data_IF_825482899693
#
_entry.id   IF_825482899693
#
_cell.length_a   1.000
_cell.length_b   1.000
_cell.length_c   1.000
_cell.angle_alpha   90.00
_cell.angle_beta   90.00
_cell.angle_gamma   90.00
#
_symmetry.space_group_name_H-M   'P 1'
#
loop_
_entity.id
_entity.type
_entity.pdbx_description
1 polymer ?
#
# COMPACT_ATOMS: atom_id res chain seq x y z
N UNK A 1 -49.23 13.61 9.98
CA UNK A 1 -48.82 12.34 9.81
C UNK A 1 -48.07 12.33 8.59
N UNK A 2 -46.52 12.52 8.38
CA UNK A 2 -45.65 12.61 7.51
C UNK A 2 -45.18 10.95 7.22
N UNK A 3 -45.59 10.29 5.99
CA UNK A 3 -44.91 8.64 4.98
C UNK A 3 -43.17 10.04 4.63
N UNK A 4 -42.90 9.10 5.32
CA UNK A 4 -40.94 9.11 5.15
C UNK A 4 -41.03 7.85 4.05
N UNK A 5 -40.54 8.61 3.13
CA UNK A 5 -40.41 7.92 1.78
C UNK A 5 -39.19 8.08 1.32
N UNK A 6 -38.02 7.58 1.65
CA UNK A 6 -36.30 7.68 1.18
C UNK A 6 -35.64 6.50 2.40
N UNK A 7 -35.72 5.46 1.24
CA UNK A 7 -34.84 4.44 1.11
C UNK A 7 -35.18 3.16 -0.15
N UNK A 8 -34.19 3.90 -0.32
CA UNK A 8 -33.96 3.46 -2.27
C UNK A 8 -32.71 3.93 -3.11
N UNK A 9 -31.49 4.10 -2.46
CA UNK A 9 -30.09 4.51 -2.86
C UNK A 9 -29.81 3.72 -2.69
N UNK A 10 -28.93 3.57 -4.41
CA UNK A 10 -27.57 3.13 -4.86
C UNK A 10 -27.50 1.56 -4.94
N UNK A 11 -27.67 0.97 -6.26
CA UNK A 11 -27.68 -0.39 -6.53
C UNK A 11 -25.93 -0.48 -6.16
N UNK A 12 -24.98 -1.26 -5.59
CA UNK A 12 -23.72 -1.19 -5.42
C UNK A 12 -23.45 -2.36 -6.27
N UNK A 13 -22.96 -1.83 -7.41
CA UNK A 13 -22.93 -2.93 -8.80
C UNK A 13 -22.15 -4.11 -8.05
N UNK A 14 -22.83 -5.05 -8.44
CA UNK A 14 -22.73 -6.71 -8.45
C UNK A 14 -21.51 -6.88 -9.82
N UNK A 15 -20.15 -6.45 -9.52
CA UNK A 15 -19.03 -7.01 -9.88
C UNK A 15 -19.20 -8.33 -9.30
N UNK A 16 -19.70 -9.26 -10.61
CA UNK A 16 -19.43 -11.01 -10.53
C UNK A 16 -18.45 -11.00 -11.51
N UNK A 17 -17.42 -12.08 -11.11
CA UNK A 17 -16.66 -12.55 -11.65
C UNK A 17 -16.00 -13.66 -10.21
N UNK A 18 -16.47 -15.10 -10.80
CA UNK A 18 -16.08 -16.66 -10.01
C UNK A 18 -15.77 -16.56 -8.75
N UNK A 19 -16.46 -17.16 -7.76
CA UNK A 19 -15.74 -17.98 -6.51
C UNK A 19 -15.13 -17.52 -5.27
N UNK A 20 -15.94 -17.05 -4.66
CA UNK A 20 -15.79 -17.10 -2.89
C UNK A 20 -13.73 -16.21 -2.98
N UNK A 21 -13.42 -15.29 -3.64
CA UNK A 21 -12.55 -14.49 -3.51
C UNK A 21 -12.28 -14.47 -1.80
N UNK A 22 -11.26 -14.74 -0.93
CA UNK A 22 -11.26 -14.51 0.44
C UNK A 22 -10.70 -13.47 0.18
N UNK A 23 -11.23 -11.85 1.41
CA UNK A 23 -10.71 -11.17 0.94
C UNK A 23 -9.24 -11.05 1.70
N UNK A 24 -8.70 -10.30 0.64
CA UNK A 24 -7.38 -10.15 1.13
C UNK A 24 -6.86 -8.90 1.50
N UNK A 25 -5.40 -8.37 1.61
CA UNK A 25 -4.75 -7.06 1.90
C UNK A 25 -5.23 -5.77 0.97
N UNK A 26 -5.40 -6.36 -0.58
CA UNK A 26 -6.06 -5.14 -1.56
C UNK A 26 -7.43 -5.24 -1.51
N UNK A 27 -8.17 -6.36 -1.29
CA UNK A 27 -9.16 -5.50 -1.37
C UNK A 27 -10.17 -5.01 -0.23
N UNK A 28 -9.53 -5.50 0.95
CA UNK A 28 -9.68 -4.77 2.22
C UNK A 28 -9.27 -2.81 2.34
N UNK A 29 -8.09 -3.05 1.70
CA UNK A 29 -7.40 -1.41 0.99
C UNK A 29 -7.66 -0.67 0.34
N UNK A 30 -8.50 -0.96 -0.57
CA UNK A 30 -9.39 -0.60 -1.89
C UNK A 30 -10.41 -0.11 -1.06
N UNK A 31 -11.16 -0.33 0.01
CA UNK A 31 -12.39 0.07 0.83
C UNK A 31 -12.18 0.98 1.74
N UNK A 32 -10.70 0.93 2.82
CA UNK A 32 -10.62 1.46 3.69
C UNK A 32 -10.57 3.38 3.47
N UNK A 33 -10.96 3.84 4.14
CA UNK A 33 -10.89 5.56 4.42
C UNK A 33 -9.64 5.87 4.30
N UNK A 34 -8.42 5.54 4.65
CA UNK A 34 -7.55 5.80 4.31
C UNK A 34 -6.46 5.71 3.45
N UNK A 35 -7.01 5.11 2.13
CA UNK A 35 -6.44 4.24 0.74
C UNK A 35 -7.26 4.65 -0.04
N UNK A 36 -8.81 4.88 0.02
CA UNK A 36 -9.78 5.53 -1.00
C UNK A 36 -9.28 6.06 -2.11
N UNK A 37 -8.66 7.44 -1.58
CA UNK A 37 -8.82 8.39 -2.30
C UNK A 37 -6.90 8.50 -3.12
N UNK A 38 -6.22 7.25 -3.02
CA UNK A 38 -5.40 6.57 -2.80
C UNK A 38 -5.00 6.05 -4.08
N UNK A 39 -4.11 5.89 -5.01
CA UNK A 39 -3.53 4.62 -6.08
C UNK A 39 -2.70 3.50 -5.36
N UNK A 40 -2.84 2.25 -6.54
CA UNK A 40 -2.34 1.01 -5.72
C UNK A 40 -1.24 1.34 -6.72
N UNK A 41 0.33 1.42 -6.22
CA UNK A 41 1.54 1.72 -6.96
C UNK A 41 2.47 0.15 -6.47
N UNK A 42 1.95 -0.54 -5.72
CA UNK A 42 2.79 -1.85 -5.61
C UNK A 42 2.60 -3.10 -6.63
N UNK A 43 1.68 -2.63 -7.82
CA UNK A 43 2.13 -3.55 -8.61
C UNK A 43 2.71 -3.03 -10.18
N UNK A 44 3.48 -1.83 -10.17
CA UNK A 44 4.41 -1.12 -10.97
C UNK A 44 5.49 -0.36 -10.12
N UNK A 45 6.08 -0.67 -11.54
CA UNK A 45 7.77 -0.21 -10.78
C UNK A 45 7.77 1.51 -10.94
N UNK A 46 7.35 1.74 -11.96
CA UNK A 46 7.52 3.37 -12.75
C UNK A 46 6.54 4.30 -11.55
N UNK A 47 5.46 3.58 -10.93
CA UNK A 47 5.01 4.19 -9.85
C UNK A 47 5.51 4.65 -8.95
N UNK A 48 6.40 3.47 -7.98
CA UNK A 48 7.12 3.53 -7.40
C UNK A 48 7.87 4.31 -6.92
N UNK A 49 8.88 4.41 -8.63
CA UNK A 49 9.98 5.27 -8.90
C UNK A 49 9.89 6.79 -9.18
N UNK A 50 8.83 6.72 -9.53
CA UNK A 50 7.71 8.28 -9.31
C UNK A 50 7.89 8.83 -7.98
N UNK A 51 6.75 8.35 -7.11
CA UNK A 51 6.73 8.56 -6.08
C UNK A 51 8.01 8.77 -5.01
N UNK A 52 8.85 7.58 -5.46
CA UNK A 52 10.46 7.83 -4.52
C UNK A 52 10.88 8.99 -4.94
N UNK A 53 10.69 9.84 -6.02
CA UNK A 53 10.90 10.88 -6.83
C UNK A 53 10.35 12.40 -6.27
N UNK A 54 9.29 12.37 -5.75
CA UNK A 54 8.23 13.53 -5.34
C UNK A 54 8.73 14.53 -4.36
N UNK A 55 8.38 15.46 -4.51
CA UNK A 55 8.86 16.46 -3.19
C UNK A 55 7.95 16.95 -2.60
N UNK A 56 6.38 16.77 -3.03
CA UNK A 56 5.12 17.30 -2.47
C UNK A 56 5.17 16.34 -1.19
N UNK A 57 4.65 17.06 0.40
CA UNK A 57 4.66 16.81 1.39
C UNK A 57 3.36 16.50 1.61
N UNK A 58 3.66 15.02 2.49
CA UNK A 58 4.20 14.09 3.22
C UNK A 58 4.67 12.95 2.00
N UNK A 59 6.24 13.57 1.63
CA UNK A 59 7.26 12.86 0.50
C UNK A 59 6.92 11.20 0.81
N UNK A 60 6.52 10.52 -0.32
CA UNK A 60 6.52 9.13 -0.46
C UNK A 60 7.85 8.26 0.52
N UNK A 61 9.01 8.78 -0.30
CA UNK A 61 10.31 8.19 0.64
C UNK A 61 10.14 8.58 2.30
N UNK A 62 9.49 9.52 2.52
CA UNK A 62 9.39 9.63 4.43
C UNK A 62 8.52 8.89 5.00
N UNK A 63 7.74 8.99 4.03
CA UNK A 63 6.10 7.57 4.15
C UNK A 63 7.10 6.11 4.34
N UNK A 64 7.37 5.69 3.58
CA UNK A 64 7.84 4.73 3.15
C UNK A 64 9.24 4.46 4.16
N UNK A 65 10.05 5.54 4.31
CA UNK A 65 11.29 5.13 5.36
C UNK A 65 10.87 4.95 6.77
N UNK A 66 9.66 5.60 7.59
CA UNK A 66 8.94 5.21 8.36
C UNK A 66 8.14 3.83 8.53
N UNK A 67 7.84 3.23 7.63
CA UNK A 67 7.63 1.57 7.68
C UNK A 67 8.28 1.07 7.57
N UNK A 68 9.50 1.56 7.01
CA UNK A 68 10.75 0.31 6.59
C UNK A 68 11.25 -0.88 7.18
N UNK A 69 10.91 -0.54 8.40
CA UNK A 69 11.32 -2.10 8.90
C UNK A 69 10.42 -3.00 9.53
N UNK A 70 9.15 -2.27 8.78
CA UNK A 70 7.88 -3.58 9.30
C UNK A 70 7.47 -4.20 8.14
N UNK A 71 7.85 -3.46 6.59
CA UNK A 71 7.78 -3.92 5.70
C UNK A 71 8.88 -4.85 5.63
N UNK A 72 8.92 -5.95 6.97
CA UNK A 72 9.40 -7.13 6.56
C UNK A 72 9.08 -7.86 5.70
N UNK A 73 10.12 -9.31 5.53
CA UNK A 73 9.43 -10.76 4.85
C UNK A 73 8.88 -11.48 6.47
N UNK A 74 7.65 -11.08 6.46
CA UNK A 74 6.47 -12.01 7.00
C UNK A 74 7.33 -13.37 6.89
N UNK A 75 7.07 -14.18 8.03
CA UNK A 75 8.06 -15.58 7.76
C UNK A 75 8.08 -16.51 6.26
N UNK A 76 6.93 -16.36 5.78
CA UNK A 76 6.38 -16.55 4.48
C UNK A 76 7.07 -16.12 3.20
N UNK A 77 8.19 -15.04 3.37
CA UNK A 77 9.22 -13.94 2.85
C UNK A 77 10.19 -14.69 2.69
N UNK A 78 11.11 -15.31 2.85
CA UNK A 78 12.41 -16.26 2.87
C UNK A 78 12.86 -16.32 1.57
N UNK A 79 12.55 -15.84 0.54
CA UNK A 79 12.71 -15.39 -0.73
C UNK A 79 12.57 -14.20 -1.34
N UNK A 80 12.33 -12.86 -0.40
CA UNK A 80 12.25 -11.33 -1.00
C UNK A 80 13.81 -11.06 1.05
N UNK A 81 14.88 -10.68 -0.03
CA UNK A 81 16.10 -10.16 0.40
C UNK A 81 15.76 -9.01 0.63
N UNK A 82 15.38 -8.23 1.99
CA UNK A 82 15.57 -7.20 2.23
C UNK A 82 16.89 -6.68 1.93
N UNK A 83 17.31 -5.04 1.23
CA UNK A 83 18.41 -4.70 1.10
C UNK A 83 19.24 -4.55 2.41
N UNK A 84 20.86 -5.31 2.31
CA UNK A 84 21.49 -5.28 3.39
C UNK A 84 21.99 -3.59 4.07
N UNK A 85 21.50 -2.81 3.36
CA UNK A 85 21.91 -1.44 3.54
C UNK A 85 20.91 -0.65 4.66
N UNK A 86 21.70 0.00 5.83
CA UNK A 86 20.49 0.72 7.17
C UNK A 86 19.80 1.41 6.59
N UNK A 87 18.70 1.25 6.79
CA UNK A 87 17.49 2.42 6.53
C UNK A 87 18.04 3.58 6.15
N UNK A 88 18.62 4.01 6.80
CA UNK A 88 19.59 6.06 7.19
C UNK A 88 20.20 5.92 5.97
N UNK A 89 20.85 4.77 5.00
CA UNK A 89 21.85 4.89 4.25
C UNK A 89 21.08 4.69 2.74
N UNK A 90 19.88 3.67 2.58
CA UNK A 90 18.68 3.92 1.93
C UNK A 90 17.71 4.90 1.63
N UNK A 91 17.29 5.59 2.71
CA UNK A 91 16.52 6.59 2.49
C UNK A 91 17.82 8.00 2.97
N UNK A 92 18.43 8.22 2.63
CA UNK A 92 19.19 9.28 2.61
C UNK A 92 18.93 10.72 1.54
N UNK A 93 18.97 12.05 2.20
CA UNK A 93 18.78 12.80 1.50
C UNK A 93 18.58 12.94 -0.05
N UNK A 94 19.43 12.48 -0.40
CA UNK A 94 19.46 12.20 -1.88
C UNK A 94 19.81 11.29 -1.84
N UNK A 95 18.40 10.13 -2.29
CA UNK A 95 18.76 8.63 -2.82
C UNK A 95 19.61 8.51 -3.87
N UNK A 96 20.64 7.30 -3.94
CA UNK A 96 21.45 7.04 -5.06
C UNK A 96 20.81 6.25 -6.26
N UNK A 97 21.02 6.34 -7.25
CA UNK A 97 20.68 5.69 -8.18
C UNK A 97 19.90 4.03 -7.90
N UNK A 98 21.37 3.06 -7.10
CA UNK A 98 21.24 1.94 -6.61
C UNK A 98 20.42 1.77 -5.70
N UNK A 99 20.40 2.84 -4.55
CA UNK A 99 19.60 2.47 -3.66
C UNK A 99 18.09 2.72 -3.92
N UNK A 100 17.99 3.64 -4.81
CA UNK A 100 16.32 4.16 -5.50
C UNK A 100 15.85 2.00 -6.31
N UNK A 101 16.87 1.59 -6.68
CA UNK A 101 16.20 0.45 -7.47
C UNK A 101 16.36 -0.78 -6.70
N UNK A 102 17.13 -0.43 -5.84
CA UNK A 102 16.63 -1.56 -4.44
C UNK A 102 15.56 -1.29 -3.69
N UNK A 103 15.06 -0.11 -3.23
CA UNK A 103 14.04 0.46 -2.28
C UNK A 103 12.61 -0.16 -3.67
N UNK A 104 12.90 0.35 -4.48
CA UNK A 104 11.71 -0.10 -5.61
C UNK A 104 11.77 -1.40 -5.64
N UNK A 105 12.46 -2.17 -6.23
CA UNK A 105 12.57 -3.63 -5.97
C UNK A 105 12.05 -4.47 -5.05
N UNK A 106 12.57 -3.56 -3.46
CA UNK A 106 11.99 -4.72 -2.73
C UNK A 106 10.64 -4.36 -2.25
N UNK A 107 9.91 -3.06 -1.96
CA UNK A 107 8.92 -2.68 -2.10
C UNK A 107 7.83 -3.25 -3.21
N UNK A 108 8.11 -3.04 -4.54
CA UNK A 108 6.80 -3.75 -5.38
C UNK A 108 7.09 -5.19 -5.04
N UNK A 109 7.88 -6.11 -4.79
CA UNK A 109 7.57 -7.44 -4.60
C UNK A 109 6.92 -7.75 -3.31
N UNK A 110 7.54 -6.68 -2.19
CA UNK A 110 6.67 -6.89 -0.96
C UNK A 110 5.10 -6.71 -0.93
N UNK A 111 4.63 -5.36 -1.72
CA UNK A 111 3.55 -5.21 -2.28
C UNK A 111 2.99 -6.41 -2.90
N UNK A 112 3.60 -6.63 -3.97
CA UNK A 112 3.06 -8.00 -4.88
C UNK A 112 2.21 -9.08 -3.96
N UNK A 113 3.02 -9.44 -3.33
CA UNK A 113 2.80 -10.39 -1.98
C UNK A 113 1.89 -10.37 -1.47
N UNK A 114 2.25 -9.28 -0.45
CA UNK A 114 1.32 -9.34 0.28
C UNK A 114 -0.41 -8.63 0.06
N UNK A 115 -0.24 -7.73 -1.15
CA UNK A 115 -1.61 -7.71 -1.83
C UNK A 115 -2.74 -9.35 -1.91
N UNK A 116 -1.78 -10.02 -2.02
CA UNK A 116 -2.44 -11.68 -2.36
C UNK A 116 -2.80 -12.30 -0.70
N UNK A 117 -2.35 -11.53 -0.02
CA UNK A 117 -2.32 -12.37 1.14
C UNK A 117 -3.85 -12.15 1.64
N UNK A 118 -4.54 -13.61 1.99
CA UNK A 118 -5.90 -13.57 2.77
C UNK A 118 -5.52 -12.42 3.88
N UNK A 119 -6.64 -11.76 4.01
CA UNK A 119 -7.25 -10.84 5.12
C UNK A 119 -8.42 -10.91 5.32
N UNK A 120 -8.77 -12.23 6.25
CA UNK A 120 -10.16 -11.76 6.46
C UNK A 120 -11.12 -10.86 6.84
N UNK A 121 -9.94 -10.02 8.56
CA UNK A 121 -10.51 -9.03 9.15
C UNK A 121 -9.66 -7.76 9.06
N UNK A 122 -10.01 -6.66 8.83
CA UNK A 122 -9.04 -5.54 9.01
C UNK A 122 -9.11 -5.58 10.59
N UNK A 123 -7.63 -5.41 10.94
CA UNK A 123 -7.21 -5.61 12.31
C UNK A 123 -7.75 -4.45 12.70
N UNK A 124 -8.12 -4.12 14.32
CA UNK A 124 -8.93 -3.01 14.78
C UNK A 124 -7.59 -2.71 15.50
N UNK A 125 -7.83 -1.32 15.36
CA UNK A 125 -6.99 -0.36 16.27
C UNK A 125 -5.40 0.66 15.30
N UNK A 126 -5.19 1.51 15.58
CA UNK A 126 -4.58 2.02 14.33
C UNK A 126 -2.82 1.86 15.15
N UNK A 127 -2.99 0.60 14.97
CA UNK A 127 -1.07 -0.11 15.74
C UNK A 127 -0.36 -0.01 14.87
N UNK A 128 0.72 0.95 14.46
CA UNK A 128 1.15 1.80 13.44
C UNK A 128 2.34 1.31 12.82
N UNK A 129 2.36 -0.33 13.99
CA UNK A 129 3.20 -1.05 13.50
C UNK A 129 2.75 -2.20 12.71
N UNK A 130 1.42 -2.38 12.46
CA UNK A 130 0.51 -3.75 12.11
C UNK A 130 1.37 -3.95 9.99
N UNK A 131 1.24 -5.20 9.98
CA UNK A 131 1.39 -5.26 8.60
C UNK A 131 0.45 -4.46 7.68
N UNK A 132 -0.64 -4.60 8.27
CA UNK A 132 -2.22 -3.60 7.68
C UNK A 132 -1.43 -1.89 7.46
N UNK A 133 -1.20 -1.50 8.61
CA UNK A 133 -0.74 -0.04 8.47
C UNK A 133 0.54 -0.14 7.10
N UNK A 134 1.33 -0.83 7.37
CA UNK A 134 3.03 -0.59 6.65
C UNK A 134 2.09 -1.19 4.78
N UNK A 135 1.17 -1.57 4.96
CA UNK A 135 1.03 -1.76 3.31
C UNK A 135 0.20 -1.01 2.63
N UNK A 136 -1.21 -0.04 3.52
CA UNK A 136 -1.51 0.96 2.90
C UNK A 136 -0.27 2.22 2.97
N UNK A 137 0.45 2.45 3.93
CA UNK A 137 1.71 3.44 3.45
C UNK A 137 2.40 3.14 2.89
N UNK A 138 2.60 1.78 2.24
CA UNK A 138 3.98 1.21 1.18
C UNK A 138 3.17 0.86 -0.08
N UNK A 139 2.16 0.53 -0.52
CA UNK A 139 1.96 0.62 -1.52
C UNK A 139 0.59 1.14 -2.07
N UNK A 140 0.14 2.24 -1.46
CA UNK A 140 -1.02 3.07 -1.77
C UNK A 140 -0.36 4.57 -1.45
N UNK A 141 -0.33 4.81 -2.83
CA UNK A 141 0.23 6.41 -2.64
C UNK A 141 -0.89 7.37 -3.57
N UNK A 142 -0.97 9.08 -3.30
CA UNK A 142 -1.53 9.84 -4.12
C UNK A 142 -1.12 9.66 -5.39
N UNK A 143 -2.24 9.48 -6.19
CA UNK A 143 -1.56 9.41 -8.10
C UNK A 143 -1.36 11.15 -8.19
N UNK A 144 -0.08 11.11 -8.54
CA UNK A 144 0.39 12.67 -9.14
C UNK A 144 -0.48 12.63 -10.48
N UNK A 145 -2.28 12.75 -10.85
CA UNK A 145 -2.39 12.99 -11.94
C UNK A 145 -2.43 14.40 -12.19
N UNK A 146 -1.10 14.75 -13.32
CA UNK A 146 -0.72 16.20 -13.70
C UNK A 146 -2.00 16.86 -13.38
N UNK A 147 -1.98 18.01 -12.98
CA UNK A 147 -2.92 18.67 -12.89
C UNK A 147 -1.86 20.22 -13.60
#
# INVERSE_FOLDING_TARGET
>A
MTPQAIGGGGTLAAYAAGAFDKPTYYSQAVKDNETKDKEYIGGDIEKIKTALGETTEPKYSDTLKGVWDQITSTEESATLSKPTETKDTLFSTSISADNKEKIVSYTLAWCGKTSKKELATVPEGNNNNSTWNSFKKACFHKSTASA
#
